data_IF_744539466291
#
_entry.id   IF_744539466291
#
_cell.length_a   1.000
_cell.length_b   1.000
_cell.length_c   1.000
_cell.angle_alpha   90.00
_cell.angle_beta   90.00
_cell.angle_gamma   90.00
#
_symmetry.space_group_name_H-M   'P 1'
#
loop_
_entity.id
_entity.type
_entity.pdbx_description
1 polymer ?
#
# COMPACT_ATOMS: atom_id res chain seq x y z
N UNK A 1 16.32 11.06 -1.35
CA UNK A 1 16.03 11.97 -0.16
C UNK A 1 17.22 12.23 0.43
N UNK A 2 17.82 13.63 0.90
CA UNK A 2 19.21 14.04 1.94
C UNK A 2 18.68 13.78 3.28
N UNK A 3 19.64 13.87 4.04
CA UNK A 3 19.53 13.81 5.65
C UNK A 3 19.22 15.10 5.92
N UNK A 4 17.70 15.25 7.27
CA UNK A 4 17.62 17.01 7.27
C UNK A 4 16.02 17.21 6.43
N UNK A 5 15.48 15.96 5.35
CA UNK A 5 14.20 16.07 4.86
C UNK A 5 12.88 16.17 5.94
N UNK A 6 12.23 16.56 5.75
CA UNK A 6 11.34 17.10 6.41
C UNK A 6 10.46 15.67 6.79
N UNK A 7 9.71 15.35 8.20
CA UNK A 7 8.80 14.00 7.94
C UNK A 7 7.32 14.72 7.65
N UNK A 8 6.95 14.56 6.76
CA UNK A 8 5.68 15.54 5.98
C UNK A 8 4.39 14.52 6.44
N UNK A 9 4.64 13.49 7.26
CA UNK A 9 3.61 12.35 7.81
C UNK A 9 2.25 11.57 6.76
N UNK A 10 3.49 11.26 5.63
CA UNK A 10 2.72 10.49 4.40
C UNK A 10 3.59 9.43 3.88
N UNK A 11 3.09 8.06 3.10
CA UNK A 11 3.55 6.95 2.40
C UNK A 11 3.79 7.80 1.15
N UNK A 12 4.51 6.88 1.00
CA UNK A 12 5.39 7.04 -0.79
C UNK A 12 4.60 7.28 -2.06
N UNK A 13 3.80 6.26 -1.34
CA UNK A 13 2.23 6.56 -2.45
C UNK A 13 1.70 7.53 -2.72
N UNK A 14 1.54 8.20 -1.13
CA UNK A 14 0.52 9.43 -1.09
C UNK A 14 1.78 10.73 -1.67
N UNK A 15 2.44 10.52 -1.83
CA UNK A 15 3.62 11.58 -2.53
C UNK A 15 4.13 11.14 -3.90
N UNK A 16 3.55 9.99 -4.57
CA UNK A 16 4.43 9.75 -5.95
C UNK A 16 3.15 10.75 -6.98
N UNK A 17 2.28 11.11 -6.60
CA UNK A 17 1.63 12.10 -7.49
C UNK A 17 0.31 11.95 -7.32
N UNK A 18 -1.20 12.21 -7.95
CA UNK A 18 -2.83 11.60 -7.94
C UNK A 18 -2.43 10.16 -7.82
N UNK A 19 -3.42 9.66 -6.93
CA UNK A 19 -3.80 8.44 -7.18
C UNK A 19 -4.95 7.66 -7.75
N UNK A 20 -4.01 6.91 -8.80
CA UNK A 20 -4.72 6.37 -10.39
C UNK A 20 -4.96 5.10 -9.88
N UNK A 21 -6.19 4.32 -9.33
CA UNK A 21 -5.85 2.72 -9.25
C UNK A 21 -5.75 2.39 -10.38
N UNK A 22 -6.13 2.59 -11.88
CA UNK A 22 -5.43 2.04 -12.85
C UNK A 22 -4.35 1.63 -13.67
N UNK A 23 -3.29 2.37 -12.76
CA UNK A 23 -1.93 2.73 -13.45
C UNK A 23 -1.12 1.74 -12.04
N UNK A 24 -2.18 1.86 -11.24
CA UNK A 24 -0.81 0.65 -9.74
C UNK A 24 -1.23 -0.94 -9.90
N UNK A 25 0.20 -1.48 -9.62
CA UNK A 25 0.43 -2.64 -10.18
C UNK A 25 0.18 -3.71 -9.02
N UNK A 26 -0.74 -2.94 -8.18
CA UNK A 26 -1.08 -3.42 -6.79
C UNK A 26 -2.58 -4.29 -7.06
N UNK A 27 -3.01 -5.72 -6.72
CA UNK A 27 -3.86 -6.41 -6.77
C UNK A 27 -5.04 -5.36 -6.09
N UNK A 28 -5.62 -5.18 -4.58
CA UNK A 28 -6.06 -4.75 -4.11
C UNK A 28 -5.78 -3.16 -4.40
N UNK A 29 -6.87 -2.67 -5.23
CA UNK A 29 -7.16 -0.92 -5.12
C UNK A 29 -8.13 0.07 -4.64
N UNK A 30 -7.70 0.28 -3.74
CA UNK A 30 -8.85 1.44 -3.01
C UNK A 30 -9.16 2.58 -3.84
N UNK A 31 -9.79 3.20 -3.05
CA UNK A 31 -9.98 4.63 -3.96
C UNK A 31 -9.30 5.73 -3.75
N UNK A 32 -8.10 5.28 -2.83
CA UNK A 32 -7.13 5.92 -2.22
C UNK A 32 -5.78 5.23 -2.04
N UNK A 33 -4.64 5.99 -1.97
CA UNK A 33 -2.91 5.33 -1.97
C UNK A 33 -3.33 4.30 -0.45
N UNK A 34 -2.48 3.78 -0.60
CA UNK A 34 -2.05 3.27 1.58
C UNK A 34 -1.50 4.50 2.02
N UNK A 35 -1.38 4.35 2.81
CA UNK A 35 -1.15 5.65 4.11
C UNK A 35 -0.25 5.26 5.22
N UNK A 36 0.10 5.95 5.93
CA UNK A 36 0.76 5.37 7.37
C UNK A 36 -0.17 5.04 8.07
N UNK A 37 -0.97 5.41 8.10
CA UNK A 37 -3.02 5.40 9.27
C UNK A 37 -2.78 3.57 8.85
N UNK A 38 -2.66 3.34 7.71
CA UNK A 38 -3.51 1.61 7.14
C UNK A 38 -2.15 0.46 8.12
N UNK A 39 -0.83 1.00 8.02
CA UNK A 39 0.31 -0.12 9.12
C UNK A 39 -0.41 0.53 10.28
N UNK A 40 -0.33 1.42 10.52
CA UNK A 40 -0.87 1.73 11.95
C UNK A 40 -1.52 0.78 12.92
N UNK A 41 -3.57 1.19 11.69
CA UNK A 41 -3.85 -0.10 12.14
C UNK A 41 -3.90 -1.93 12.30
N UNK A 42 -2.78 -2.13 11.54
CA UNK A 42 -2.51 -3.09 11.46
C UNK A 42 -1.49 -3.34 12.70
N UNK A 43 -0.51 -2.27 13.15
CA UNK A 43 0.42 -2.00 14.49
C UNK A 43 -0.93 -2.33 15.23
N UNK A 44 -1.84 -1.53 15.50
CA UNK A 44 -2.55 -1.35 16.78
C UNK A 44 -3.23 -2.96 17.05
N UNK A 45 -3.89 -3.70 16.43
CA UNK A 45 -4.75 -4.67 16.16
C UNK A 45 -3.41 -5.80 16.56
N UNK A 46 -2.20 -6.02 16.33
CA UNK A 46 -1.35 -7.21 16.72
C UNK A 46 -1.04 -6.67 17.94
N UNK A 47 -0.93 -5.47 18.61
CA UNK A 47 -0.78 -5.02 20.32
C UNK A 47 -1.84 -5.66 20.98
N UNK A 48 -3.47 -5.95 20.12
CA UNK A 48 -4.51 -6.09 20.83
C UNK A 48 -4.39 -7.19 21.44
N UNK A 49 -5.54 -7.44 22.23
CA UNK A 49 -6.12 -8.55 22.12
C UNK A 49 -6.97 -9.64 21.62
N UNK A 50 -7.47 -9.52 20.54
CA UNK A 50 -7.62 -9.23 19.62
C UNK A 50 -6.83 -10.35 18.70
N UNK A 51 -5.11 -10.30 19.09
CA UNK A 51 -4.42 -11.24 18.16
C UNK A 51 -4.05 -12.02 19.19
N UNK A 52 -4.61 -12.52 19.76
CA UNK A 52 -4.31 -13.40 21.13
C UNK A 52 -3.38 -14.77 20.79
N UNK A 53 -3.82 -14.91 19.45
CA UNK A 53 -3.16 -16.46 18.96
C UNK A 53 -2.70 -16.03 18.22
N UNK A 54 -1.81 -14.84 17.73
CA UNK A 54 -1.34 -14.44 16.44
C UNK A 54 0.11 -13.74 16.51
N UNK A 55 0.92 -15.02 16.72
CA UNK A 55 2.72 -14.49 17.15
C UNK A 55 3.67 -15.32 15.85
N UNK A 56 4.74 -14.89 15.47
CA UNK A 56 5.36 -14.77 14.80
C UNK A 56 5.52 -15.29 13.66
N UNK A 57 4.57 -14.33 13.09
CA UNK A 57 4.57 -13.91 11.48
C UNK A 57 4.47 -12.43 11.31
N UNK A 58 4.83 -12.27 10.02
CA UNK A 58 5.23 -10.65 9.61
C UNK A 58 3.52 -10.49 8.45
N UNK A 59 2.75 -9.72 8.94
CA UNK A 59 1.71 -9.07 8.65
C UNK A 59 1.63 -7.68 7.31
N UNK A 60 1.87 -7.89 6.08
CA UNK A 60 1.72 -6.87 5.07
C UNK A 60 0.53 -6.16 5.31
N UNK A 61 0.64 -5.17 5.51
CA UNK A 61 -0.72 -4.08 5.73
C UNK A 61 -0.51 -2.73 4.50
N UNK A 62 0.18 -2.92 3.39
CA UNK A 62 0.06 -1.57 2.51
C UNK A 62 0.27 -2.21 1.61
N UNK A 63 0.82 -3.38 1.19
CA UNK A 63 1.60 -4.33 0.01
C UNK A 63 0.24 -4.63 -1.33
N UNK A 64 -1.29 -4.38 -0.40
CA UNK A 64 -2.49 -5.15 -1.07
C UNK A 64 -2.30 -5.97 -2.14
N UNK A 65 -1.60 -7.24 -1.64
CA UNK A 65 -1.22 -8.53 -1.94
C UNK A 65 -0.75 -8.73 -3.07
N UNK A 66 0.57 -7.47 -3.57
CA UNK A 66 1.33 -7.45 -4.36
C UNK A 66 2.46 -8.85 -3.90
N UNK A 67 3.08 -8.82 -2.61
CA UNK A 67 4.21 -9.93 -1.89
C UNK A 67 3.92 -11.21 -2.03
N UNK A 68 1.97 -11.41 -1.95
CA UNK A 68 1.37 -13.11 -2.38
C UNK A 68 1.49 -13.09 -4.22
N UNK A 69 1.90 -12.49 -4.77
CA UNK A 69 1.53 -12.55 -6.26
C UNK A 69 3.06 -13.15 -6.78
N UNK A 70 3.39 -13.84 -7.62
CA UNK A 70 4.32 -14.34 -8.58
C UNK A 70 4.72 -13.20 -9.28
N UNK A 71 6.36 -12.52 -9.58
CA UNK A 71 6.51 -11.47 -9.99
C UNK A 71 6.56 -11.87 -11.82
N UNK A 72 5.55 -12.54 -12.08
CA UNK A 72 5.06 -12.47 -13.63
C UNK A 72 3.81 -11.36 -14.09
N UNK A 73 4.28 -10.99 -15.21
CA UNK A 73 2.92 -9.64 -15.62
C UNK A 73 2.27 -10.42 -16.32
N UNK A 74 0.67 -10.39 -16.21
CA UNK A 74 -0.28 -11.07 -17.17
C UNK A 74 -0.71 -9.49 -17.92
N UNK A 75 -1.81 -10.00 -18.54
CA UNK A 75 -2.27 -8.95 -19.14
C UNK A 75 -3.06 -7.95 -18.65
N UNK A 76 -3.91 -8.60 -17.91
CA UNK A 76 -4.63 -7.74 -16.67
C UNK A 76 -4.01 -6.58 -15.88
N UNK A 77 -3.13 -6.89 -15.77
CA UNK A 77 -1.76 -5.99 -15.11
C UNK A 77 -1.57 -4.67 -15.97
N UNK A 78 -1.68 -4.74 -17.33
CA UNK A 78 -1.57 -3.66 -18.10
C UNK A 78 -2.38 -2.49 -17.77
N UNK A 79 -1.47 -1.25 -17.36
CA UNK A 79 -2.12 0.01 -16.98
C UNK A 79 -3.45 0.33 -17.98
N UNK A 80 -4.50 0.38 -17.05
CA UNK A 80 -5.67 1.26 -17.88
C UNK A 80 -5.95 2.53 -16.72
N UNK A 81 -5.08 3.81 -16.98
CA UNK A 81 -5.80 4.85 -16.82
C UNK A 81 -7.38 5.14 -16.45
N UNK A 82 -7.64 6.26 -15.15
CA UNK A 82 -8.76 6.22 -14.72
C UNK A 82 -8.83 7.92 -14.81
N UNK A 83 -7.52 8.28 -14.48
CA UNK A 83 -7.25 10.01 -14.61
C UNK A 83 -7.52 10.56 -15.85
N UNK A 84 -8.10 11.92 -16.09
CA UNK A 84 -7.83 12.44 -17.41
C UNK A 84 -6.32 12.53 -17.81
N UNK A 85 -5.64 12.20 -18.94
CA UNK A 85 -4.15 12.59 -19.50
C UNK A 85 -4.43 14.03 -19.92
N UNK A 86 -3.76 14.52 -19.58
CA UNK A 86 -4.01 16.23 -19.20
C UNK A 86 -2.15 16.51 -20.82
#
# INVERSE_FOLDING_TARGET
>A
MGPGTPVIGQSYEETAGPWDPGVSPIPLKLQRPPSLVDNAKVALFLVSDDSAYISGLTLPATDGGTLSRVAMMFEEDAPNPTLPVD
#
